data_IF_932697469543
#
_entry.id   IF_932697469543
#
_cell.length_a   1.000
_cell.length_b   1.000
_cell.length_c   1.000
_cell.angle_alpha   90.00
_cell.angle_beta   90.00
_cell.angle_gamma   90.00
#
_symmetry.space_group_name_H-M   'P 1'
#
loop_
_entity.id
_entity.type
_entity.pdbx_description
1 polymer ?
#
# COMPACT_ATOMS: atom_id res chain seq x y z
N UNK A 1 -10.02 26.86 7.22
CA UNK A 1 -9.30 26.51 6.26
C UNK A 1 -10.04 25.70 5.54
N UNK A 2 -9.86 25.91 4.29
CA UNK A 2 -10.64 24.81 3.50
C UNK A 2 -9.84 23.36 3.22
N UNK A 3 -10.30 22.41 3.61
CA UNK A 3 -8.83 21.28 3.22
C UNK A 3 -9.53 20.73 2.04
N UNK A 4 -8.14 20.52 1.42
CA UNK A 4 -7.82 20.05 -0.11
C UNK A 4 -8.29 18.87 -0.89
N UNK A 5 -9.33 19.16 -1.20
CA UNK A 5 -9.79 17.67 -1.99
C UNK A 5 -9.44 17.22 -3.15
N UNK A 6 -9.48 16.21 -3.58
CA UNK A 6 -9.37 15.93 -5.14
C UNK A 6 -10.26 14.75 -5.64
N UNK A 7 -10.53 14.88 -7.13
CA UNK A 7 -11.29 14.21 -7.95
C UNK A 7 -10.81 12.64 -8.12
N UNK A 8 -11.56 12.05 -8.29
CA UNK A 8 -10.94 10.57 -8.36
C UNK A 8 -9.73 10.31 -9.55
N UNK A 9 -10.44 11.36 -10.43
CA UNK A 9 -9.12 11.07 -11.30
C UNK A 9 -7.41 11.49 -11.15
N UNK A 10 -7.84 12.52 -10.53
CA UNK A 10 -6.34 13.64 -9.59
C UNK A 10 -5.81 12.42 -8.62
N UNK A 11 -7.06 11.73 -8.25
CA UNK A 11 -5.95 10.11 -6.99
C UNK A 11 -5.57 9.66 -8.00
N UNK A 12 -6.26 9.38 -9.40
CA UNK A 12 -5.54 8.25 -10.27
C UNK A 12 -3.93 8.38 -10.33
N UNK A 13 -4.30 9.96 -10.74
CA UNK A 13 -3.22 10.16 -11.54
C UNK A 13 -1.58 10.04 -10.47
N UNK A 14 -2.01 10.78 -9.18
CA UNK A 14 -1.37 11.40 -8.06
C UNK A 14 -0.57 9.37 -7.65
N UNK A 15 -1.22 8.41 -7.47
CA UNK A 15 -0.97 7.16 -7.15
C UNK A 15 -0.75 5.86 -8.44
N UNK A 16 -1.02 6.62 -9.18
CA UNK A 16 -0.74 5.89 -10.81
C UNK A 16 -1.90 4.58 -10.61
N UNK A 17 -2.96 4.56 -9.27
CA UNK A 17 -3.69 3.11 -9.31
C UNK A 17 -4.98 3.63 -10.70
N UNK A 18 -5.24 2.86 -11.37
CA UNK A 18 -6.68 2.87 -12.09
C UNK A 18 -7.42 3.37 -11.35
N UNK A 19 -9.05 4.59 -12.25
CA UNK A 19 -9.69 4.83 -11.48
C UNK A 19 -10.44 3.73 -10.61
N UNK A 20 -11.03 2.45 -11.91
CA UNK A 20 -11.72 1.41 -11.66
C UNK A 20 -11.38 0.33 -10.50
N UNK A 21 -9.60 0.39 -10.27
CA UNK A 21 -9.37 -0.40 -9.03
C UNK A 21 -9.49 0.96 -7.36
N UNK A 22 -9.48 1.87 -7.81
CA UNK A 22 -10.01 2.71 -6.72
C UNK A 22 -11.68 2.92 -6.14
N UNK A 23 -12.27 2.41 -7.43
CA UNK A 23 -13.55 2.14 -6.64
C UNK A 23 -13.67 0.97 -6.43
N UNK A 24 -13.01 -0.18 -6.65
CA UNK A 24 -13.15 -1.60 -6.21
C UNK A 24 -12.37 -1.68 -4.91
N UNK A 25 -11.65 -0.88 -4.60
CA UNK A 25 -10.91 -0.98 -2.99
C UNK A 25 -12.14 0.02 -2.38
N UNK A 26 -13.08 0.74 -2.65
CA UNK A 26 -14.02 1.47 -1.79
C UNK A 26 -15.57 0.27 -1.70
N UNK A 27 -15.22 -0.56 -2.88
CA UNK A 27 -16.54 -1.70 -2.87
C UNK A 27 -16.13 -2.46 -1.66
N UNK A 28 -15.16 -3.08 -1.37
CA UNK A 28 -14.62 -3.76 -0.70
C UNK A 28 -14.01 -3.68 0.47
N UNK A 29 -14.48 -1.98 1.36
CA UNK A 29 -14.14 -1.45 2.33
C UNK A 29 -12.76 -1.41 2.65
N UNK A 30 -11.81 -1.64 1.46
CA UNK A 30 -10.21 -1.01 1.97
C UNK A 30 -10.03 0.30 2.11
N UNK A 31 -10.97 1.01 1.22
CA UNK A 31 -10.58 2.60 1.26
C UNK A 31 -12.31 2.84 2.07
N UNK A 32 -12.24 4.01 2.78
CA UNK A 32 -13.84 4.14 3.31
C UNK A 32 -14.49 4.75 2.19
N UNK A 33 -16.06 4.63 1.62
CA UNK A 33 -16.05 5.41 0.73
C UNK A 33 -15.89 6.72 0.29
N UNK A 34 -15.88 7.60 -0.73
CA UNK A 34 -15.55 8.66 -1.06
C UNK A 34 -16.98 9.31 -0.43
N UNK A 35 -16.23 10.83 -0.09
CA UNK A 35 -17.76 11.81 0.43
C UNK A 35 -18.07 12.46 -1.14
N UNK A 36 -19.40 13.16 -0.93
CA UNK A 36 -20.00 13.36 -2.05
C UNK A 36 -20.28 14.80 -1.85
N UNK A 37 -20.01 15.61 -2.41
CA UNK A 37 -20.48 17.17 -2.68
C UNK A 37 -21.63 17.46 -3.25
N UNK A 38 -22.32 18.66 -3.17
CA UNK A 38 -23.64 18.72 -3.67
C UNK A 38 -24.23 18.36 -5.07
N UNK A 39 -23.30 18.51 -5.82
CA UNK A 39 -23.10 18.05 -7.14
C UNK A 39 -23.37 16.27 -7.45
N UNK A 40 -23.05 15.71 -6.35
CA UNK A 40 -23.29 14.07 -6.12
C UNK A 40 -21.67 14.05 -6.76
N UNK A 41 -20.60 14.67 -7.29
CA UNK A 41 -19.22 14.11 -7.73
C UNK A 41 -18.64 13.71 -6.26
N UNK A 42 -18.11 12.49 -6.46
CA UNK A 42 -17.03 12.00 -5.79
C UNK A 42 -15.72 12.94 -5.44
N UNK A 43 -15.58 12.89 -4.21
CA UNK A 43 -14.04 13.38 -3.67
C UNK A 43 -13.94 12.47 -2.96
N UNK A 44 -12.08 12.75 -2.52
CA UNK A 44 -11.21 12.09 -1.76
C UNK A 44 -10.16 13.51 -1.19
N UNK A 45 -9.75 12.74 0.03
CA UNK A 45 -8.81 13.51 0.41
C UNK A 45 -7.30 13.01 0.52
N UNK A 46 -6.66 13.84 1.23
CA UNK A 46 -4.71 13.43 1.47
C UNK A 46 -4.76 12.19 2.21
N UNK A 47 -5.89 11.92 3.09
CA UNK A 47 -5.84 10.59 3.92
C UNK A 47 -5.74 9.37 2.93
N UNK A 48 -6.70 9.64 2.13
CA UNK A 48 -7.39 8.51 1.05
C UNK A 48 -6.40 8.26 -0.01
N UNK A 49 -5.00 9.08 -0.21
CA UNK A 49 -4.46 9.37 -1.58
C UNK A 49 -3.01 8.59 -0.26
N UNK A 50 -2.83 8.76 0.86
CA UNK A 50 -2.21 8.05 1.64
C UNK A 50 -2.10 6.65 1.77
N UNK A 51 -3.72 6.47 2.11
CA UNK A 51 -3.79 4.81 2.17
C UNK A 51 -3.95 4.17 1.11
N UNK A 52 -4.25 4.66 -0.06
CA UNK A 52 -4.20 4.14 -1.29
C UNK A 52 -2.71 3.70 -1.85
N UNK A 53 -2.12 4.96 -0.94
CA UNK A 53 -0.46 4.31 -1.66
C UNK A 53 0.28 3.05 -0.66
N UNK A 54 0.02 3.78 0.58
CA UNK A 54 -0.09 2.19 1.62
C UNK A 54 -0.27 0.43 1.05
N UNK A 55 -1.39 0.55 0.62
CA UNK A 55 -2.22 -0.57 -0.27
C UNK A 55 -1.18 -0.91 -1.17
N UNK A 56 -0.97 -0.01 -1.91
CA UNK A 56 -0.37 -0.34 -3.61
C UNK A 56 1.49 -0.97 -2.55
N UNK A 57 1.72 -0.47 -1.68
CA UNK A 57 3.10 -0.64 -1.29
C UNK A 57 2.91 -2.19 -0.82
N UNK A 58 2.18 -2.74 0.11
CA UNK A 58 2.06 -3.63 1.03
C UNK A 58 1.53 -4.63 -0.34
N UNK A 59 0.93 -4.59 -1.65
CA UNK A 59 0.85 -5.79 -2.74
C UNK A 59 1.81 -5.61 -2.96
N UNK A 60 2.88 -5.07 -3.11
CA UNK A 60 3.82 -5.12 -3.91
C UNK A 60 4.56 -6.14 -3.30
N UNK A 61 4.72 -6.55 -1.74
CA UNK A 61 5.01 -7.65 -0.99
C UNK A 61 4.66 -8.90 -1.25
N UNK A 62 3.15 -9.00 -2.14
CA UNK A 62 2.64 -10.15 -1.99
C UNK A 62 1.74 -10.72 -0.94
N UNK A 63 1.46 -9.33 -0.79
CA UNK A 63 0.19 -9.63 0.74
C UNK A 63 -1.12 -9.28 0.00
N UNK A 64 -1.66 -10.19 0.57
CA UNK A 64 -3.82 -10.34 -0.25
C UNK A 64 -4.16 -8.69 0.63
N UNK A 65 -5.03 -8.98 0.01
CA UNK A 65 -6.10 -7.77 0.35
C UNK A 65 -6.96 -7.60 1.53
N UNK A 66 -7.24 -8.80 2.09
CA UNK A 66 -7.46 -9.18 3.11
C UNK A 66 -6.70 -9.35 4.01
N UNK A 67 -5.76 -9.68 4.01
CA UNK A 67 -4.26 -9.40 5.06
C UNK A 67 -4.25 -8.04 5.27
N UNK A 68 -4.56 -7.17 4.15
CA UNK A 68 -4.13 -5.80 4.59
C UNK A 68 -5.25 -5.36 5.11
N UNK A 69 -6.17 -5.47 5.69
CA UNK A 69 -6.87 -5.22 6.52
C UNK A 69 -7.02 -4.43 7.77
N UNK A 70 -6.22 -5.09 8.50
CA UNK A 70 -5.79 -4.81 9.68
C UNK A 70 -4.80 -4.06 9.84
N UNK A 71 -4.16 -3.82 8.70
CA UNK A 71 -2.89 -2.88 9.00
C UNK A 71 -3.21 -1.28 8.75
N UNK A 72 -4.57 -1.22 7.75
CA UNK A 72 -5.21 -0.46 7.22
C UNK A 72 -5.73 0.44 8.59
N UNK A 73 -7.13 -0.33 8.75
CA UNK A 73 -7.77 0.26 10.19
C UNK A 73 -7.18 0.35 11.32
N UNK A 74 -5.96 0.37 11.80
CA UNK A 74 -5.02 0.78 12.85
C UNK A 74 -4.33 1.84 12.64
N UNK A 75 -4.35 2.39 11.48
CA UNK A 75 -3.40 3.33 10.54
C UNK A 75 -3.76 4.49 11.01
N UNK A 76 -5.56 4.88 11.39
CA UNK A 76 -6.22 5.85 11.21
C UNK A 76 -6.04 7.05 12.55
N UNK A 77 -5.99 5.95 13.08
CA UNK A 77 -6.46 6.17 14.64
C UNK A 77 -5.36 5.85 15.65
N UNK A 78 -3.98 5.89 15.03
CA UNK A 78 -2.17 5.65 14.85
C UNK A 78 -2.13 5.28 16.46
N UNK A 79 -3.15 3.97 16.73
CA UNK A 79 -3.01 3.53 18.51
C UNK A 79 -2.32 2.57 18.36
N UNK A 80 -1.80 1.91 17.37
CA UNK A 80 -1.28 0.42 17.14
C UNK A 80 -0.64 -0.15 18.76
N UNK A 81 -0.17 0.68 19.38
CA UNK A 81 0.28 0.16 21.01
C UNK A 81 -1.10 -0.78 21.69
N UNK A 82 -2.64 -0.18 21.48
CA UNK A 82 -3.67 -0.81 21.93
C UNK A 82 -4.09 -2.00 21.45
N UNK A 83 -3.29 -2.46 20.64
CA UNK A 83 -3.58 -3.31 19.56
C UNK A 83 -2.61 -4.93 19.47
N UNK A 84 -2.31 -5.48 20.58
CA UNK A 84 -1.07 -6.06 20.29
C UNK A 84 -0.74 -7.16 19.33
N UNK A 85 -1.97 -7.79 19.12
CA UNK A 85 -2.04 -8.81 17.86
C UNK A 85 -1.77 -8.02 16.69
N UNK A 86 -2.12 -6.31 16.47
CA UNK A 86 -1.91 -6.11 15.02
C UNK A 86 -0.22 -5.89 15.22
N UNK A 87 -0.07 -5.44 16.19
CA UNK A 87 1.58 -5.05 16.63
C UNK A 87 2.61 -6.75 16.33
N UNK A 88 2.07 -7.68 16.76
CA UNK A 88 2.47 -9.04 16.41
C UNK A 88 2.33 -8.83 15.00
N UNK A 89 1.38 -8.69 14.17
CA UNK A 89 1.29 -9.11 12.78
C UNK A 89 2.23 -8.10 12.04
N UNK A 90 2.43 -7.23 12.47
CA UNK A 90 3.39 -5.98 11.72
C UNK A 90 4.64 -6.82 11.67
N UNK A 91 4.80 -7.13 13.01
CA UNK A 91 6.77 -7.77 13.38
C UNK A 91 6.65 -8.66 12.04
N UNK A 92 5.79 -9.73 12.21
CA UNK A 92 6.21 -10.94 11.80
C UNK A 92 6.22 -10.55 9.89
N UNK A 93 5.12 -9.66 9.57
CA UNK A 93 5.35 -9.37 8.50
C UNK A 93 6.59 -8.34 8.23
N UNK A 94 7.52 -7.40 8.71
CA UNK A 94 8.57 -7.01 8.80
C UNK A 94 9.62 -8.16 8.71
N UNK A 95 9.76 -9.12 9.27
CA UNK A 95 10.60 -9.91 9.34
C UNK A 95 10.88 -10.75 8.32
N UNK A 96 9.09 -11.24 7.54
CA UNK A 96 9.46 -11.89 5.92
C UNK A 96 9.93 -10.63 5.32
N UNK A 97 9.15 -9.67 5.45
CA UNK A 97 10.23 -8.59 4.08
C UNK A 97 11.47 -8.86 4.08
N UNK A 98 12.23 -9.20 5.32
CA UNK A 98 14.00 -8.90 5.64
C UNK A 98 14.13 -10.02 5.26
N UNK A 99 13.43 -10.92 5.38
CA UNK A 99 13.52 -12.29 4.91
C UNK A 99 13.70 -12.51 3.43
N UNK A 100 12.74 -11.55 2.39
CA UNK A 100 12.69 -11.81 1.18
C UNK A 100 14.20 -10.59 0.40
N UNK A 101 14.43 -9.64 1.02
CA UNK A 101 15.42 -8.71 0.85
C UNK A 101 16.76 -9.35 0.99
N UNK A 102 17.08 -9.82 2.15
CA UNK A 102 18.18 -11.14 2.11
C UNK A 102 18.12 -11.97 1.06
N UNK A 103 17.21 -12.39 0.53
CA UNK A 103 17.30 -13.74 -0.62
C UNK A 103 17.67 -12.79 -1.62
N UNK A 104 16.78 -11.64 -1.87
CA UNK A 104 17.27 -10.94 -3.41
C UNK A 104 18.43 -10.34 -3.06
N UNK A 105 19.09 -9.96 -2.32
CA UNK A 105 20.99 -9.75 -2.18
C UNK A 105 21.53 -10.39 -2.57
N UNK A 106 21.33 -11.83 -2.02
CA UNK A 106 22.26 -13.48 -2.51
C UNK A 106 21.99 -13.20 -3.66
N UNK A 107 20.65 -13.28 -4.10
CA UNK A 107 20.78 -13.18 -5.82
C UNK A 107 21.28 -12.17 -6.73
N UNK A 108 21.36 -10.79 -6.52
CA UNK A 108 22.12 -9.75 -6.71
C UNK A 108 23.47 -10.00 -6.93
N UNK A 109 24.04 -10.31 -5.45
CA UNK A 109 25.56 -11.05 -5.40
C UNK A 109 26.28 -11.90 -6.54
N UNK A 110 24.93 -13.22 -6.79
CA UNK A 110 25.22 -13.99 -8.05
C UNK A 110 25.28 -13.34 -8.76
N UNK A 111 24.74 -12.69 -9.66
CA UNK A 111 24.49 -11.81 -10.55
C UNK A 111 26.21 -11.27 -10.75
N UNK A 112 26.26 -10.42 -10.40
CA UNK A 112 27.80 -9.40 -9.87
C UNK A 112 28.92 -10.81 -10.25
N UNK A 113 28.60 -11.96 -9.83
CA UNK A 113 29.83 -12.57 -9.22
C UNK A 113 29.83 -12.94 -11.20
N UNK A 114 28.69 -13.38 -12.17
CA UNK A 114 28.80 -13.87 -13.10
C UNK A 114 28.83 -12.98 -14.03
N UNK A 115 28.41 -11.38 -13.99
CA UNK A 115 28.84 -10.49 -14.73
C UNK A 115 30.48 -10.02 -14.41
N UNK A 116 31.04 -10.39 -13.68
CA UNK A 116 32.38 -10.07 -13.49
C UNK A 116 33.11 -11.08 -13.56
N UNK A 117 32.59 -12.36 -14.17
CA UNK A 117 33.45 -13.19 -14.65
C UNK A 117 33.41 -12.76 -16.06
N UNK A 118 32.60 -12.34 -16.81
CA UNK A 118 33.03 -11.43 -17.69
C UNK A 118 32.36 -12.35 -19.21
N UNK A 119 31.84 -13.73 -18.91
CA UNK A 119 31.46 -14.62 -19.88
C UNK A 119 29.92 -14.80 -19.93
N UNK A 120 29.59 -14.63 -20.98
CA UNK A 120 28.35 -15.05 -21.24
C UNK A 120 28.67 -16.69 -21.25
N UNK A 121 28.10 -17.44 -20.62
CA UNK A 121 28.01 -18.55 -21.22
C UNK A 121 26.91 -19.63 -21.51
#
# INVERSE_FOLDING_TARGET
MEEQTFTIKQVAEQTGISEDTIRYYEKIMLLPQAERKENRHRFYRKEDIYRIKQINCLKKTGMSLEAMRPFLSASVDSDSVNYPELVDQLRSQREHIMIQISSLQQIVDFIDIKLKEGRPQ
#
